data_IF_533179364665
#
_entry.id   IF_533179364665
#
_cell.length_a   1.000
_cell.length_b   1.000
_cell.length_c   1.000
_cell.angle_alpha   90.00
_cell.angle_beta   90.00
_cell.angle_gamma   90.00
#
_symmetry.space_group_name_H-M   'P 1'
#
loop_
_entity.id
_entity.type
_entity.pdbx_description
1 polymer ?
#
# COMPACT_ATOMS: atom_id res chain seq x y z
N UNK A 1 -8.97 11.07 44.31
CA UNK A 1 -7.47 11.61 44.38
C UNK A 1 -7.06 9.92 43.28
N UNK A 2 -6.75 10.17 42.42
CA UNK A 2 -6.43 11.06 41.14
C UNK A 2 -7.02 11.45 39.90
N UNK A 3 -6.84 12.20 39.28
CA UNK A 3 -7.68 12.36 38.37
C UNK A 3 -6.71 11.87 36.20
N UNK A 4 -7.77 11.27 35.77
CA UNK A 4 -7.81 11.10 34.40
C UNK A 4 -8.11 12.71 33.81
N UNK A 5 -6.58 13.64 33.39
CA UNK A 5 -6.85 14.49 32.71
C UNK A 5 -7.04 13.98 31.44
N UNK A 6 -8.56 14.39 30.52
CA UNK A 6 -8.96 14.39 29.98
C UNK A 6 -7.97 15.91 29.06
N UNK A 7 -6.76 15.62 28.62
CA UNK A 7 -6.18 16.55 27.52
C UNK A 7 -6.81 16.73 26.52
N UNK A 8 -6.67 18.07 25.84
CA UNK A 8 -7.69 18.38 24.79
C UNK A 8 -7.22 17.87 23.56
N UNK A 9 -8.69 17.32 23.11
CA UNK A 9 -8.53 16.69 21.47
C UNK A 9 -7.89 17.54 20.94
N UNK A 10 -6.28 17.28 20.67
CA UNK A 10 -5.26 18.43 19.96
C UNK A 10 -5.96 17.70 18.36
N UNK A 11 -7.10 18.85 17.74
CA UNK A 11 -7.27 18.37 16.45
C UNK A 11 -6.04 17.41 15.77
N UNK A 12 -6.09 17.35 14.37
CA UNK A 12 -4.60 16.82 13.73
C UNK A 12 -4.08 17.04 12.91
N UNK A 13 -3.14 16.98 13.09
CA UNK A 13 -2.02 17.99 12.73
C UNK A 13 -2.03 18.79 11.43
N UNK A 14 -2.20 18.17 10.48
CA UNK A 14 -2.31 18.28 9.09
C UNK A 14 -3.36 19.41 8.76
N UNK A 15 -4.33 19.57 9.80
CA UNK A 15 -5.63 20.80 10.01
C UNK A 15 -4.91 22.03 10.36
N UNK A 16 -3.49 22.52 10.20
CA UNK A 16 -2.47 23.43 11.17
C UNK A 16 -1.67 23.41 9.80
N UNK A 17 -1.60 22.36 8.79
CA UNK A 17 -0.29 22.83 7.69
C UNK A 17 -0.58 23.84 6.94
N UNK A 18 0.32 24.50 6.52
CA UNK A 18 0.13 25.27 4.81
C UNK A 18 -0.41 24.49 3.75
N UNK A 19 -0.46 25.29 2.73
CA UNK A 19 -1.13 23.81 1.61
C UNK A 19 0.25 23.79 1.09
N UNK A 20 1.85 24.62 0.75
CA UNK A 20 2.93 24.18 0.78
C UNK A 20 3.22 22.91 1.74
N UNK A 21 3.37 22.90 2.60
CA UNK A 21 3.65 22.15 4.00
C UNK A 21 2.72 21.04 3.46
N UNK A 22 1.67 20.99 3.24
CA UNK A 22 0.02 19.60 2.42
C UNK A 22 1.24 19.41 1.64
N UNK A 23 1.06 19.76 0.84
CA UNK A 23 1.73 19.84 -0.78
C UNK A 23 3.18 18.86 -0.45
N UNK A 24 3.99 19.23 0.35
CA UNK A 24 5.48 18.50 0.89
C UNK A 24 5.31 17.47 1.33
N UNK A 25 4.02 17.16 2.17
CA UNK A 25 3.71 15.76 3.06
C UNK A 25 3.28 14.91 1.94
N UNK A 26 2.31 15.04 1.13
CA UNK A 26 1.93 13.98 0.38
C UNK A 26 2.22 13.79 -1.10
N UNK A 27 3.35 14.22 -0.92
CA UNK A 27 4.24 14.19 -2.14
C UNK A 27 5.54 13.22 -1.64
N UNK A 28 5.43 11.70 -1.97
CA UNK A 28 6.56 10.60 -1.81
C UNK A 28 7.35 11.30 -2.74
N UNK A 29 7.66 11.78 -3.72
CA UNK A 29 8.84 11.87 -4.79
C UNK A 29 9.60 13.02 -4.00
N UNK A 30 8.83 13.89 -2.90
CA UNK A 30 9.98 14.85 -2.21
C UNK A 30 10.67 14.52 -1.21
N UNK A 31 10.09 13.20 -0.52
CA UNK A 31 10.89 12.44 0.08
C UNK A 31 11.79 11.29 -0.14
N UNK A 32 12.14 11.36 -1.32
CA UNK A 32 13.09 9.94 -2.00
C UNK A 32 14.63 10.67 -1.25
N UNK A 33 15.56 9.70 -0.82
CA UNK A 33 16.84 9.68 -0.17
C UNK A 33 18.18 9.59 -0.89
N UNK A 34 17.76 9.33 -1.84
CA UNK A 34 18.80 8.71 -2.90
C UNK A 34 18.76 8.96 -4.15
N UNK A 35 17.88 9.43 -4.67
CA UNK A 35 17.36 10.32 -6.30
C UNK A 35 16.69 11.64 -5.84
N UNK A 36 17.27 12.68 -6.65
CA UNK A 36 16.24 13.78 -7.09
C UNK A 36 14.60 13.33 -7.56
N UNK A 37 13.97 14.14 -6.94
CA UNK A 37 12.64 13.49 -7.46
C UNK A 37 12.03 12.89 -8.90
N UNK A 38 12.30 13.91 -9.56
CA UNK A 38 12.24 13.91 -10.75
C UNK A 38 12.72 12.78 -11.68
N UNK A 39 13.91 12.31 -10.84
CA UNK A 39 14.86 11.45 -11.41
C UNK A 39 14.10 9.84 -10.93
N UNK A 40 13.80 9.87 -9.32
CA UNK A 40 13.13 8.68 -8.85
C UNK A 40 11.51 8.60 -9.63
N UNK A 41 10.97 9.26 -10.18
CA UNK A 41 9.53 9.09 -10.85
C UNK A 41 10.04 8.13 -11.91
N UNK A 42 10.96 8.89 -13.09
CA UNK A 42 11.53 8.41 -14.31
C UNK A 42 12.08 6.68 -13.88
N UNK A 43 12.85 6.68 -13.06
CA UNK A 43 13.62 5.82 -12.87
C UNK A 43 12.51 4.34 -12.19
N UNK A 44 11.67 4.75 -11.53
CA UNK A 44 10.07 3.98 -11.23
C UNK A 44 9.28 3.38 -12.56
N UNK A 45 9.20 4.13 -13.37
CA UNK A 45 8.74 4.10 -14.91
C UNK A 45 9.40 2.86 -15.67
N UNK A 46 10.56 3.31 -15.43
CA UNK A 46 11.63 2.31 -16.06
C UNK A 46 11.89 0.93 -15.74
N UNK A 47 12.22 0.76 -15.03
CA UNK A 47 11.88 -0.43 -13.83
C UNK A 47 10.85 -1.24 -14.26
N UNK A 48 9.48 -0.60 -13.49
CA UNK A 48 8.35 -1.22 -14.06
C UNK A 48 8.45 -1.50 -15.27
N UNK A 49 8.28 -0.55 -16.12
CA UNK A 49 8.32 -1.37 -17.78
C UNK A 49 9.11 -2.56 -17.84
N UNK A 50 10.29 -2.14 -17.74
CA UNK A 50 11.11 -3.33 -18.11
C UNK A 50 10.80 -4.83 -17.37
N UNK A 51 10.67 -4.58 -16.16
CA UNK A 51 10.04 -6.02 -15.40
C UNK A 51 8.64 -6.36 -15.72
N UNK A 52 7.89 -5.13 -16.32
CA UNK A 52 6.50 -5.90 -17.13
C UNK A 52 6.86 -6.70 -18.15
N UNK A 53 7.30 -6.07 -18.66
CA UNK A 53 8.21 -6.54 -20.45
C UNK A 53 8.67 -7.78 -19.73
N UNK A 54 9.57 -8.26 -19.15
CA UNK A 54 10.54 -9.39 -18.82
C UNK A 54 9.58 -10.82 -18.51
N UNK A 55 8.06 -10.16 -17.31
CA UNK A 55 6.85 -10.76 -17.12
C UNK A 55 6.21 -11.75 -18.45
N UNK A 56 5.91 -10.53 -19.34
CA UNK A 56 5.16 -10.70 -20.06
C UNK A 56 5.92 -11.81 -21.42
N UNK A 57 7.01 -11.53 -21.33
CA UNK A 57 8.12 -12.37 -22.52
C UNK A 57 7.96 -13.70 -21.75
N UNK A 58 7.96 -13.60 -20.56
CA UNK A 58 8.84 -15.21 -19.96
C UNK A 58 7.60 -16.21 -19.10
N UNK A 59 7.02 -15.14 -18.51
CA UNK A 59 5.37 -15.95 -18.31
C UNK A 59 4.33 -16.31 -18.98
N UNK A 60 3.53 -17.58 -18.30
CA UNK A 60 2.33 -17.21 -19.28
C UNK A 60 1.31 -15.93 -18.34
N UNK A 61 0.91 -15.91 -19.36
CA UNK A 61 -0.22 -14.62 -19.10
C UNK A 61 -1.89 -14.69 -19.87
N UNK A 62 -2.30 -13.73 -19.34
CA UNK A 62 -4.01 -13.44 -19.73
C UNK A 62 -3.67 -12.00 -19.46
N UNK A 63 -3.55 -10.74 -21.02
CA UNK A 63 -3.23 -9.52 -20.99
C UNK A 63 -4.12 -9.20 -21.28
N UNK A 64 -4.67 -7.62 -20.88
CA UNK A 64 -5.97 -7.02 -20.93
C UNK A 64 -7.14 -7.28 -20.80
N UNK A 65 -7.32 -8.58 -19.78
CA UNK A 65 -8.61 -9.12 -19.39
C UNK A 65 -9.83 -7.78 -18.92
N UNK A 66 -10.93 -7.60 -19.44
CA UNK A 66 -12.02 -6.49 -19.21
C UNK A 66 -12.56 -7.15 -17.85
N UNK A 67 -12.88 -6.07 -17.11
CA UNK A 67 -13.73 -6.71 -15.92
C UNK A 67 -14.80 -5.39 -15.71
N UNK A 68 -15.15 -4.55 -16.40
CA UNK A 68 -15.61 -3.29 -17.03
C UNK A 68 -15.71 -2.81 -18.23
N UNK A 69 -16.73 -2.19 -18.24
CA UNK A 69 -17.18 -1.05 -19.63
C UNK A 69 -15.89 -0.13 -19.87
N UNK A 70 -15.12 0.46 -19.17
CA UNK A 70 -14.13 1.47 -19.43
C UNK A 70 -13.23 0.86 -19.81
N UNK A 71 -12.35 1.70 -20.96
CA UNK A 71 -11.19 1.29 -21.68
C UNK A 71 -9.91 1.28 -20.33
N UNK A 72 -10.02 1.43 -19.08
CA UNK A 72 -8.96 1.14 -18.01
C UNK A 72 -9.38 0.36 -16.97
N UNK A 73 -10.47 -0.14 -17.01
CA UNK A 73 -11.15 -1.07 -16.51
C UNK A 73 -10.40 -2.86 -17.14
N UNK A 74 -9.38 -3.16 -17.30
CA UNK A 74 -8.92 -4.23 -17.37
C UNK A 74 -7.93 -5.16 -16.30
N UNK A 75 -7.51 -5.84 -16.11
CA UNK A 75 -6.62 -6.79 -15.55
C UNK A 75 -5.73 -6.90 -16.39
N UNK A 76 -4.18 -7.32 -15.90
CA UNK A 76 -2.98 -9.12 -16.35
C UNK A 76 -3.43 -9.82 -15.55
N UNK A 77 -3.61 -11.18 -15.44
CA UNK A 77 -3.52 -12.22 -15.04
C UNK A 77 -1.96 -13.16 -15.16
N UNK A 78 -1.26 -13.19 -14.83
CA UNK A 78 -0.01 -14.01 -14.81
C UNK A 78 -0.17 -15.42 -13.99
N UNK A 79 -0.04 -16.19 -15.17
CA UNK A 79 0.25 -17.89 -14.32
C UNK A 79 1.85 -18.42 -13.81
N UNK A 80 1.91 -19.43 -12.64
CA UNK A 80 2.59 -19.80 -12.19
C UNK A 80 3.04 -20.96 -13.43
N UNK A 81 4.14 -20.93 -12.98
CA UNK A 81 5.05 -22.28 -14.44
C UNK A 81 4.72 -23.59 -14.04
N UNK A 82 4.14 -24.07 -13.00
CA UNK A 82 3.68 -25.49 -12.51
C UNK A 82 2.36 -25.09 -12.35
N UNK A 83 1.44 -26.28 -12.53
CA UNK A 83 0.06 -26.18 -11.97
C UNK A 83 0.33 -26.54 -10.51
N UNK A 84 -0.10 -26.07 -9.03
CA UNK A 84 -0.42 -27.15 -8.06
C UNK A 84 -2.09 -26.98 -8.21
N UNK A 85 -2.00 -28.07 -7.38
CA UNK A 85 -3.95 -28.25 -6.91
C UNK A 85 -4.14 -27.07 -5.89
N UNK A 86 -3.46 -26.48 -5.08
CA UNK A 86 -3.25 -25.03 -4.15
C UNK A 86 -2.66 -23.99 -4.85
N UNK A 87 -3.77 -23.17 -5.60
CA UNK A 87 -2.77 -21.96 -6.11
C UNK A 87 -4.32 -20.45 -5.74
N UNK A 88 -2.85 -20.18 -4.75
CA UNK A 88 -3.13 -18.90 -4.02
C UNK A 88 -3.07 -18.05 -4.97
N UNK A 89 -4.45 -16.82 -5.16
CA UNK A 89 -4.30 -15.81 -5.99
C UNK A 89 -3.73 -14.49 -5.27
N UNK A 90 -2.53 -14.13 -5.74
CA UNK A 90 -2.07 -12.91 -5.32
C UNK A 90 -2.47 -11.42 -6.28
N UNK A 91 -3.91 -10.66 -5.62
CA UNK A 91 -4.22 -9.40 -6.48
C UNK A 91 -3.50 -8.18 -6.00
N UNK A 92 -2.80 -7.37 -6.97
CA UNK A 92 -2.18 -6.42 -6.79
C UNK A 92 -2.60 -5.39 -7.34
N UNK A 93 -2.84 -4.15 -6.47
CA UNK A 93 -3.85 -2.71 -7.06
C UNK A 93 -2.39 -1.58 -6.55
N UNK A 94 -2.21 -1.11 -8.09
CA UNK A 94 -1.41 -0.19 -8.16
C UNK A 94 -1.88 1.27 -7.47
N UNK A 95 -0.45 2.15 -6.96
CA UNK A 95 -0.82 3.42 -6.54
C UNK A 95 -1.42 4.46 -7.72
N UNK A 96 -0.55 5.53 -7.29
CA UNK A 96 -0.61 6.63 -8.34
C UNK A 96 -1.57 7.62 -7.97
N UNK A 97 -1.97 8.12 -6.66
CA UNK A 97 -2.96 9.51 -6.33
C UNK A 97 -4.10 9.39 -6.31
N UNK A 98 -4.66 8.37 -7.43
CA UNK A 98 -6.25 8.10 -7.98
C UNK A 98 -6.67 9.68 -8.05
N UNK A 99 -6.10 10.97 -8.62
CA UNK A 99 -6.55 12.22 -8.99
C UNK A 99 -8.10 12.31 -9.50
N UNK A 100 -8.86 12.21 -8.15
CA UNK A 100 -10.53 12.40 -8.36
C UNK A 100 -10.86 12.99 -7.35
N UNK A 101 -12.33 13.12 -7.63
CA UNK A 101 -12.69 14.13 -6.43
C UNK A 101 -13.02 13.72 -5.11
N UNK A 102 -13.18 14.95 -3.62
CA UNK A 102 -13.34 14.53 -2.56
C UNK A 102 -14.21 13.13 -2.60
N UNK A 103 -15.36 13.35 -3.41
CA UNK A 103 -16.51 12.34 -3.12
C UNK A 103 -15.95 10.65 -3.30
N UNK A 104 -14.89 10.51 -4.36
CA UNK A 104 -14.59 9.84 -4.65
C UNK A 104 -13.33 9.11 -3.62
N UNK A 105 -12.48 10.06 -3.45
CA UNK A 105 -11.75 9.80 -2.04
C UNK A 105 -12.28 9.16 -0.59
N UNK A 106 -13.34 9.77 -0.18
CA UNK A 106 -13.98 9.39 0.82
C UNK A 106 -14.50 8.11 1.11
N UNK A 107 -15.46 7.37 -0.75
CA UNK A 107 -16.26 6.61 -1.06
C UNK A 107 -14.89 5.39 -0.91
N UNK A 108 -13.75 5.53 -1.36
CA UNK A 108 -12.91 4.60 -1.23
C UNK A 108 -11.39 4.17 -0.04
N UNK A 109 -11.87 5.25 0.54
CA UNK A 109 -10.81 5.25 1.89
C UNK A 109 -11.24 4.03 2.54
N UNK A 110 -10.43 3.17 2.77
CA UNK A 110 -10.99 1.83 3.89
C UNK A 110 -10.96 2.38 5.09
N UNK A 111 -10.28 3.61 5.61
CA UNK A 111 -10.29 4.26 6.88
C UNK A 111 -11.51 4.53 7.30
N UNK A 112 -12.06 5.01 6.49
CA UNK A 112 -13.72 5.74 6.33
C UNK A 112 -14.27 4.96 6.70
N UNK A 113 -14.47 4.16 5.74
CA UNK A 113 -15.21 2.53 5.76
C UNK A 113 -15.22 1.95 7.32
N UNK A 114 -13.76 1.49 7.65
CA UNK A 114 -14.04 0.99 8.85
C UNK A 114 -14.56 2.13 10.01
N UNK A 115 -14.71 3.26 10.01
CA UNK A 115 -14.92 4.20 10.77
C UNK A 115 -16.49 3.98 10.85
N UNK A 116 -17.40 4.30 9.53
CA UNK A 116 -18.51 4.86 9.06
C UNK A 116 -19.40 3.31 9.38
N UNK A 117 -18.90 2.52 8.75
CA UNK A 117 -19.19 0.55 9.35
C UNK A 117 -18.54 -0.59 9.63
N UNK A 118 -19.04 -0.22 11.39
CA UNK A 118 -17.47 -1.47 11.27
C UNK A 118 -17.79 -2.48 11.57
N UNK A 119 -16.89 -3.35 10.12
CA UNK A 119 -17.29 -4.58 9.31
C UNK A 119 -16.08 -5.18 10.57
N UNK A 120 -16.87 -6.75 11.41
CA UNK A 120 -15.86 -7.89 11.88
C UNK A 120 -14.92 -7.78 10.81
N UNK A 121 -13.77 -8.75 10.93
CA UNK A 121 -13.45 -10.09 9.84
C UNK A 121 -14.41 -11.19 9.97
N UNK A 122 -14.65 -11.26 9.06
CA UNK A 122 -15.33 -12.85 8.45
C UNK A 122 -15.07 -14.07 8.52
N UNK A 123 -13.36 -13.57 8.26
CA UNK A 123 -12.73 -14.52 8.37
C UNK A 123 -11.23 -14.33 9.35
N UNK A 124 -11.34 -14.91 10.73
CA UNK A 124 -10.22 -14.83 11.67
C UNK A 124 -8.81 -15.35 11.27
N UNK A 125 -8.68 -15.64 9.86
CA UNK A 125 -7.45 -16.43 9.10
C UNK A 125 -7.03 -14.96 8.60
N UNK A 126 -7.88 -14.15 7.88
CA UNK A 126 -7.77 -12.99 7.44
C UNK A 126 -6.50 -11.87 7.82
N UNK A 127 -5.27 -12.01 7.55
CA UNK A 127 -4.06 -10.98 8.27
C UNK A 127 -3.90 -9.92 7.21
N UNK A 128 -3.98 -8.59 7.91
CA UNK A 128 -3.85 -7.36 7.51
C UNK A 128 -2.39 -6.75 7.72
N UNK A 129 -1.47 -6.84 6.32
CA UNK A 129 -0.40 -6.30 6.93
C UNK A 129 -0.21 -4.55 6.53
N UNK A 130 0.45 -3.65 7.36
CA UNK A 130 0.40 -2.41 6.85
C UNK A 130 2.04 -2.15 6.77
N UNK A 131 2.01 -1.51 5.94
CA UNK A 131 3.85 -1.10 5.56
C UNK A 131 3.91 0.27 5.49
N UNK A 132 4.87 1.28 5.78
CA UNK A 132 5.66 1.93 5.80
C UNK A 132 7.10 2.46 5.30
N UNK A 133 7.24 2.79 4.44
CA UNK A 133 8.75 3.32 4.69
C UNK A 133 9.57 3.86 5.21
N UNK A 134 10.82 3.68 5.80
CA UNK A 134 11.68 4.46 6.93
C UNK A 134 11.49 5.79 6.59
N UNK A 135 11.93 5.99 5.13
CA UNK A 135 12.22 7.56 4.29
C UNK A 135 10.55 8.03 3.80
N UNK A 136 9.36 7.60 3.97
CA UNK A 136 8.23 8.23 3.77
C UNK A 136 7.92 9.42 4.73
N UNK A 137 7.03 10.26 4.01
CA UNK A 137 6.62 11.70 4.93
C UNK A 137 6.17 11.54 6.37
N UNK A 138 6.25 12.33 7.06
CA UNK A 138 5.64 12.23 8.32
C UNK A 138 3.92 11.83 8.51
N UNK A 139 3.38 12.43 7.63
CA UNK A 139 1.94 12.41 7.16
C UNK A 139 1.68 10.97 6.71
N UNK A 140 2.60 10.17 5.82
CA UNK A 140 2.33 8.48 5.71
C UNK A 140 2.47 7.92 6.91
N UNK A 141 3.48 8.15 7.62
CA UNK A 141 3.87 7.45 8.73
C UNK A 141 2.37 7.80 9.96
N UNK A 142 2.33 8.53 9.98
CA UNK A 142 1.20 8.92 11.01
C UNK A 142 -0.42 8.31 10.25
N UNK A 143 -0.55 8.08 8.64
CA UNK A 143 -1.64 7.62 8.63
C UNK A 143 -1.84 6.04 8.42
N UNK A 144 -0.33 5.53 8.09
CA UNK A 144 -0.24 4.27 8.29
C UNK A 144 -0.43 3.70 9.93
N UNK A 145 -0.01 4.31 10.86
CA UNK A 145 -0.13 3.99 11.79
C UNK A 145 -1.92 4.10 11.95
N UNK A 146 -2.26 5.42 11.88
CA UNK A 146 -3.45 5.19 12.54
C UNK A 146 -4.31 4.49 11.78
N UNK A 147 -3.96 4.07 10.70
CA UNK A 147 -5.71 3.19 9.87
C UNK A 147 -4.83 1.37 10.71
N UNK A 148 -3.69 1.10 10.81
CA UNK A 148 -3.32 0.16 11.39
C UNK A 148 -3.99 0.32 12.91
N UNK A 149 -3.80 0.87 13.78
CA UNK A 149 -4.26 1.15 15.48
C UNK A 149 -5.93 1.17 14.79
N UNK A 150 -6.60 1.87 13.62
CA UNK A 150 -7.99 1.78 13.42
C UNK A 150 -8.61 -0.06 13.16
N UNK A 151 -7.42 -0.70 12.48
CA UNK A 151 -7.72 -2.24 12.69
C UNK A 151 -7.65 -2.90 13.44
N UNK A 152 -6.72 -2.69 14.65
CA UNK A 152 -6.58 -3.67 15.78
C UNK A 152 -8.40 -3.16 16.46
N UNK A 153 -7.97 -2.23 16.68
CA UNK A 153 -9.26 -1.54 17.64
C UNK A 153 -10.58 -2.49 16.83
N UNK A 154 -10.57 -2.31 15.73
CA UNK A 154 -12.18 -3.52 15.11
C UNK A 154 -11.86 -4.93 14.84
N UNK A 155 -10.96 -5.52 15.97
CA UNK A 155 -11.01 -6.69 15.95
C UNK A 155 -9.87 -7.66 14.88
N UNK A 156 -9.37 -7.06 13.90
CA UNK A 156 -8.93 -7.42 12.64
C UNK A 156 -7.11 -7.66 13.05
N UNK A 157 -6.70 -9.07 12.53
CA UNK A 157 -5.76 -9.24 12.40
C UNK A 157 -4.27 -8.64 11.66
N UNK A 158 -4.02 -7.90 12.37
CA UNK A 158 -3.23 -6.76 11.37
C UNK A 158 -2.30 -6.40 12.24
N UNK A 159 -0.28 -6.56 11.47
CA UNK A 159 0.66 -6.30 11.64
C UNK A 159 0.93 -4.88 11.00
N UNK A 160 1.95 -4.58 11.56
CA UNK A 160 2.27 -3.15 10.97
C UNK A 160 4.40 -3.37 11.36
N UNK A 161 4.33 -2.64 9.92
CA UNK A 161 6.58 -3.33 9.42
C UNK A 161 6.29 -1.59 8.62
N UNK A 162 7.39 -1.42 9.72
CA UNK A 162 8.28 0.11 9.18
C UNK A 162 9.28 -0.57 8.20
N UNK A 163 9.47 -0.37 6.99
CA UNK A 163 10.40 -0.61 5.81
C UNK A 163 12.06 -0.18 6.00
N UNK A 164 12.74 -0.52 6.47
CA UNK A 164 14.49 0.03 6.89
C UNK A 164 14.74 0.41 5.32
N UNK A 165 15.79 1.52 5.40
CA UNK A 165 16.11 2.57 4.63
C UNK A 165 15.48 2.35 3.21
N UNK A 166 14.22 2.30 3.44
CA UNK A 166 13.84 2.45 1.88
C UNK A 166 12.66 4.06 2.00
N UNK A 167 12.24 4.16 1.01
CA UNK A 167 11.72 5.52 0.09
C UNK A 167 10.44 4.80 -0.59
N UNK A 168 9.56 5.24 -0.71
CA UNK A 168 8.39 5.15 -1.34
C UNK A 168 8.12 4.51 -2.79
N UNK A 169 9.20 4.57 -3.37
CA UNK A 169 9.23 4.06 -4.86
C UNK A 169 9.98 2.92 -4.50
N UNK A 170 11.34 2.77 -3.69
CA UNK A 170 11.75 1.51 -3.68
C UNK A 170 11.29 0.40 -3.18
N UNK A 171 10.21 0.72 -1.95
CA UNK A 171 9.03 -0.52 -2.03
C UNK A 171 8.66 -1.23 -2.98
N UNK A 172 8.15 -0.83 -3.89
CA UNK A 172 7.54 -1.59 -4.72
C UNK A 172 8.89 -2.12 -6.05
N UNK A 173 10.11 -0.96 -6.07
CA UNK A 173 10.99 -1.77 -6.83
C UNK A 173 11.82 -2.74 -6.51
N UNK A 174 11.90 -3.42 -5.34
CA UNK A 174 12.33 -4.37 -3.95
C UNK A 174 11.53 -5.40 -4.06
N UNK A 175 10.42 -5.84 -4.32
CA UNK A 175 9.38 -6.18 -4.49
C UNK A 175 9.92 -7.55 -5.86
N UNK A 176 10.45 -7.09 -6.72
CA UNK A 176 11.28 -8.21 -7.55
C UNK A 176 12.88 -8.82 -7.11
N UNK A 177 12.87 -8.41 -6.10
CA UNK A 177 14.24 -8.87 -4.85
C UNK A 177 13.37 -10.32 -4.31
N UNK A 178 13.95 -11.38 -4.64
CA UNK A 178 13.52 -12.22 -4.08
C UNK A 178 13.76 -12.00 -2.05
N UNK A 179 14.73 -11.77 -2.01
CA UNK A 179 15.23 -11.56 -0.70
C UNK A 179 15.43 -10.09 0.44
N UNK A 180 14.05 -9.46 -0.85
CA UNK A 180 13.38 -8.33 -0.20
C UNK A 180 13.07 -8.90 1.39
N UNK A 181 12.60 -7.93 2.13
CA UNK A 181 11.64 -8.48 3.49
C UNK A 181 9.90 -8.21 3.42
N UNK A 182 9.79 -7.45 2.51
CA UNK A 182 8.31 -7.42 1.98
C UNK A 182 7.91 -8.25 1.18
N UNK A 183 8.71 -9.00 0.47
CA UNK A 183 8.53 -9.77 -1.01
C UNK A 183 8.72 -10.93 0.31
N UNK A 184 9.52 -11.33 1.20
CA UNK A 184 9.32 -12.97 2.01
C UNK A 184 8.01 -12.67 3.03
N UNK A 185 7.56 -11.65 3.52
CA UNK A 185 6.33 -11.64 4.09
C UNK A 185 5.53 -11.90 3.25
N UNK A 186 5.33 -11.46 1.60
CA UNK A 186 3.85 -11.77 0.70
C UNK A 186 4.22 -12.86 0.67
N UNK A 187 5.26 -13.88 0.66
CA UNK A 187 5.32 -15.25 -0.10
C UNK A 187 4.84 -15.89 1.21
N UNK A 188 5.32 -15.84 2.52
CA UNK A 188 4.91 -16.50 3.27
C UNK A 188 3.41 -16.58 4.23
N UNK A 189 2.91 -15.01 3.91
CA UNK A 189 1.36 -15.58 3.67
C UNK A 189 0.75 -15.81 3.42
N UNK A 190 0.95 -15.71 1.79
CA UNK A 190 0.37 -16.36 0.79
C UNK A 190 0.56 -18.02 0.37
N UNK A 191 1.50 -18.49 1.02
CA UNK A 191 1.74 -19.89 1.24
C UNK A 191 1.19 -20.55 2.03
N UNK A 192 1.21 -19.68 3.28
CA UNK A 192 1.02 -19.90 5.17
C UNK A 192 2.19 -21.22 5.16
N UNK A 193 3.82 -20.84 5.07
CA UNK A 193 4.62 -20.90 5.13
C UNK A 193 5.26 -20.68 6.83
N UNK A 194 5.35 -21.62 7.75
CA UNK A 194 5.22 -21.33 9.27
C UNK A 194 6.66 -21.32 9.35
#
# INVERSE_FOLDING_TARGET
>A
MDGLGGGPKRGAPWKRMSKEELENQYSPSRWVVRLGAEEALRTYSQIGNEVTKRAQATGRNLLDVPYGDGEAEKLDIYFPEAVSEALPFLVFFHGGYWQSGREDAQRNSPQWRLKTAPTQPVDPACRILVTVGQHDSPEFHRQSREFYQTLRRGGWKASFEELHDVDHFEILWNLTQKDYVLTQIILKTVFRES
#
